data_IF_436516873980
#
_entry.id   IF_436516873980
#
_cell.length_a   1.000
_cell.length_b   1.000
_cell.length_c   1.000
_cell.angle_alpha   90.00
_cell.angle_beta   90.00
_cell.angle_gamma   90.00
#
_symmetry.space_group_name_H-M   'P 1'
#
loop_
_entity.id
_entity.type
_entity.pdbx_description
1 polymer ?
#
# COMPACT_ATOMS: atom_id res chain seq x y z
N UNK A 1 -16.33 -12.34 -22.74
CA UNK A 1 -14.73 -11.61 -23.29
C UNK A 1 -14.85 -10.21 -22.68
N UNK A 2 -15.89 -9.04 -23.11
CA UNK A 2 -15.87 -7.88 -22.67
C UNK A 2 -15.83 -7.40 -21.33
N UNK A 3 -16.89 -8.24 -20.50
CA UNK A 3 -16.89 -8.03 -18.69
C UNK A 3 -15.19 -8.67 -18.04
N UNK A 4 -14.74 -9.95 -18.67
CA UNK A 4 -13.54 -10.03 -18.33
C UNK A 4 -12.64 -9.16 -18.37
N UNK A 5 -12.37 -8.63 -19.81
CA UNK A 5 -11.59 -7.44 -19.97
C UNK A 5 -11.80 -6.25 -19.02
N UNK A 6 -12.97 -5.97 -18.87
CA UNK A 6 -13.48 -4.77 -17.67
C UNK A 6 -12.80 -5.11 -16.42
N UNK A 7 -13.28 -6.37 -16.34
CA UNK A 7 -12.72 -6.95 -14.53
C UNK A 7 -10.99 -7.00 -14.13
N UNK A 8 -10.43 -7.15 -15.44
CA UNK A 8 -8.86 -7.20 -15.71
C UNK A 8 -8.55 -5.79 -15.51
N UNK A 9 -9.04 -4.75 -15.91
CA UNK A 9 -8.68 -3.45 -15.78
C UNK A 9 -9.19 -2.71 -14.53
N UNK A 10 -10.43 -3.42 -14.16
CA UNK A 10 -10.30 -2.77 -12.80
C UNK A 10 -9.71 -3.19 -11.72
N UNK A 11 -9.67 -4.40 -12.01
CA UNK A 11 -8.52 -5.33 -10.35
C UNK A 11 -7.27 -4.52 -10.45
N UNK A 12 -6.63 -4.19 -11.78
CA UNK A 12 -5.35 -3.64 -12.18
C UNK A 12 -5.11 -2.03 -11.42
N UNK A 13 -6.26 -1.51 -11.66
CA UNK A 13 -6.05 -0.08 -11.36
C UNK A 13 -6.44 -0.25 -9.96
N UNK A 14 -7.77 -1.21 -9.11
CA UNK A 14 -7.75 -0.93 -7.51
C UNK A 14 -6.48 -1.71 -7.20
N UNK A 15 -6.11 -2.66 -7.95
CA UNK A 15 -4.74 -3.39 -6.93
C UNK A 15 -3.33 -2.20 -6.91
N UNK A 16 -3.29 -1.67 -8.41
CA UNK A 16 -2.13 -0.50 -8.67
C UNK A 16 -2.03 0.65 -7.28
N UNK A 17 -3.15 0.67 -6.14
CA UNK A 17 -2.96 2.09 -5.35
C UNK A 17 -2.07 1.72 -4.07
N UNK A 18 -0.94 2.60 -4.01
CA UNK A 18 0.31 2.14 -3.09
C UNK A 18 -0.19 2.53 -2.06
N UNK A 19 -1.15 1.76 -1.26
CA UNK A 19 -1.81 2.34 0.21
C UNK A 19 -1.04 1.83 1.23
N UNK A 20 0.38 1.19 1.10
CA UNK A 20 1.77 1.76 2.44
C UNK A 20 2.25 2.86 1.84
N UNK A 21 2.33 3.53 0.73
CA UNK A 21 2.71 4.68 0.83
C UNK A 21 1.68 6.17 1.87
N UNK A 22 0.66 5.88 1.18
CA UNK A 22 -0.68 6.51 1.78
C UNK A 22 -0.97 6.28 3.09
N UNK A 23 -0.99 5.37 3.71
CA UNK A 23 -1.18 5.07 5.27
C UNK A 23 0.28 5.14 5.88
N UNK A 24 1.32 5.48 5.28
CA UNK A 24 2.63 6.02 6.12
C UNK A 24 2.66 7.09 5.96
N UNK A 25 2.40 7.66 5.21
CA UNK A 25 2.47 9.48 4.98
C UNK A 25 0.94 10.31 5.74
N UNK A 26 -0.02 9.57 5.81
CA UNK A 26 -1.38 10.03 6.17
C UNK A 26 -0.92 9.92 7.96
N UNK A 27 -0.49 8.73 8.22
CA UNK A 27 -0.47 8.67 10.16
C UNK A 27 1.12 9.44 10.24
N UNK A 28 2.02 9.29 9.76
CA UNK A 28 3.56 9.41 10.36
C UNK A 28 3.87 10.79 9.72
N UNK A 29 3.32 11.20 8.56
CA UNK A 29 4.11 12.26 7.63
C UNK A 29 5.14 12.44 6.93
N UNK A 30 6.10 11.02 6.88
CA UNK A 30 6.74 10.53 6.09
C UNK A 30 6.57 9.88 5.22
N UNK A 31 7.96 9.59 4.18
CA UNK A 31 8.04 8.99 2.97
C UNK A 31 8.50 7.64 3.32
N UNK A 32 7.39 6.36 3.21
CA UNK A 32 7.88 4.79 3.38
C UNK A 32 9.21 4.49 2.78
N UNK A 33 9.74 5.08 1.51
CA UNK A 33 10.42 4.57 0.77
C UNK A 33 11.91 4.97 1.34
N UNK A 34 12.13 5.82 2.03
CA UNK A 34 13.72 6.42 2.92
C UNK A 34 13.09 6.10 4.71
N UNK A 35 12.88 4.99 4.86
CA UNK A 35 12.57 4.09 5.86
C UNK A 35 12.41 2.90 5.44
N UNK A 36 12.73 2.25 6.84
CA UNK A 36 12.92 0.57 7.26
C UNK A 36 13.77 0.06 5.92
N UNK A 37 12.47 -0.64 5.03
CA UNK A 37 13.86 -1.45 4.14
C UNK A 37 13.43 -0.31 2.97
N UNK A 38 12.97 0.54 2.85
CA UNK A 38 12.25 1.34 1.57
C UNK A 38 11.34 0.81 0.90
N UNK A 39 10.70 -0.77 0.65
CA UNK A 39 9.43 -1.22 -0.31
C UNK A 39 8.46 -0.48 0.52
N UNK A 40 7.32 -0.48 -0.12
CA UNK A 40 5.95 -0.21 -0.23
C UNK A 40 5.18 -0.72 0.14
N UNK A 41 5.61 -1.90 1.09
CA UNK A 41 4.54 -3.15 1.27
C UNK A 41 4.27 -3.14 2.71
N UNK A 42 3.72 -4.35 3.22
CA UNK A 42 3.01 -4.38 4.51
C UNK A 42 4.07 -4.74 5.63
N UNK A 43 5.13 -5.25 5.21
CA UNK A 43 6.06 -5.32 6.27
C UNK A 43 7.50 -4.46 6.53
N UNK A 44 7.06 -3.56 5.67
CA UNK A 44 7.85 -2.05 5.48
C UNK A 44 7.11 -1.18 6.31
N UNK A 45 5.58 -1.31 5.88
CA UNK A 45 4.75 -0.59 6.62
C UNK A 45 4.29 -0.87 8.40
N UNK A 46 4.73 -1.84 8.67
CA UNK A 46 4.15 -2.28 9.77
C UNK A 46 5.47 -1.92 10.83
N UNK A 47 6.59 -2.42 10.20
CA UNK A 47 7.76 -1.70 10.89
C UNK A 47 7.49 -0.33 11.14
N UNK A 48 7.24 0.67 10.31
CA UNK A 48 7.20 2.47 10.41
C UNK A 48 6.23 2.84 11.48
N UNK A 49 5.06 2.05 10.73
CA UNK A 49 3.61 2.85 11.42
C UNK A 49 3.13 1.40 12.81
N UNK A 50 3.77 0.70 13.04
CA UNK A 50 3.64 -0.35 14.00
C UNK A 50 2.31 -1.24 13.64
N UNK A 51 2.16 -2.66 13.90
CA UNK A 51 1.63 -3.74 13.58
C UNK A 51 -0.26 -3.35 13.73
N UNK A 52 -0.30 -2.62 14.82
CA UNK A 52 -1.87 -2.28 14.88
C UNK A 52 -2.31 -1.31 13.49
N UNK A 53 -1.08 -0.22 12.96
CA UNK A 53 -1.99 0.43 11.86
C UNK A 53 -1.81 -0.65 10.54
N UNK A 54 -0.35 -1.09 10.45
CA UNK A 54 -0.28 -1.73 9.35
C UNK A 54 -1.01 -2.96 8.93
N UNK A 55 -2.14 -3.17 9.92
CA UNK A 55 -3.21 -3.79 9.31
C UNK A 55 -4.00 -3.77 8.01
N UNK A 56 -4.06 -2.16 8.30
CA UNK A 56 -4.66 -1.27 7.17
C UNK A 56 -4.11 -1.93 5.57
N UNK A 57 -2.63 -2.05 5.40
CA UNK A 57 -2.04 -2.22 4.61
C UNK A 57 -2.01 -3.86 3.85
N UNK A 58 -2.50 -4.66 4.63
CA UNK A 58 -2.49 -6.06 4.28
C UNK A 58 -3.57 -6.36 3.28
#
# INVERSE_FOLDING_TARGET
MTLAILAIVISYLVGSIPFAYIFVRLFKGIDIRKEGSGNVGFTNATRVIGIKLGIIVL
#
